data_IF_037508372586
#
_entry.id   IF_037508372586
#
_cell.length_a   1.000
_cell.length_b   1.000
_cell.length_c   1.000
_cell.angle_alpha   90.00
_cell.angle_beta   90.00
_cell.angle_gamma   90.00
#
_symmetry.space_group_name_H-M   'P 1'
#
loop_
_entity.id
_entity.type
_entity.pdbx_description
1 polymer ?
#
# COMPACT_ATOMS: atom_id res chain seq x y z
N UNK A 1 15.86 10.79 9.96
CA UNK A 1 15.03 11.38 9.15
C UNK A 1 14.00 10.26 9.93
N UNK A 2 12.53 9.66 10.04
CA UNK A 2 11.93 8.64 9.83
C UNK A 2 11.26 8.73 8.55
N UNK A 3 11.29 7.65 8.17
CA UNK A 3 10.96 6.48 6.85
C UNK A 3 9.71 6.05 7.33
N UNK A 4 8.52 6.06 6.70
CA UNK A 4 7.11 5.35 6.17
C UNK A 4 6.69 4.96 5.09
N UNK A 5 6.31 3.55 5.32
CA UNK A 5 6.16 2.88 3.57
C UNK A 5 4.42 2.66 3.91
N UNK A 6 3.76 3.35 3.30
CA UNK A 6 2.34 2.76 3.45
C UNK A 6 2.05 1.82 2.37
N UNK A 7 1.12 0.93 2.97
CA UNK A 7 1.43 -0.39 1.62
C UNK A 7 -0.31 -0.97 2.15
N UNK A 8 -0.71 -1.30 0.11
CA UNK A 8 -1.55 -1.85 0.49
C UNK A 8 -1.38 -3.47 -0.35
N UNK A 9 -2.00 -4.17 0.08
CA UNK A 9 -1.95 -5.64 -0.42
C UNK A 9 -2.83 -6.00 -1.70
N UNK A 10 -4.11 -5.76 -1.79
CA UNK A 10 -4.40 -6.31 -3.50
C UNK A 10 -3.56 -5.13 -3.78
N UNK A 11 -3.86 -5.73 -5.08
CA UNK A 11 -2.84 -5.10 -6.79
C UNK A 11 -1.59 -4.68 -6.06
N UNK A 12 -1.16 -4.96 -5.30
CA UNK A 12 0.26 -4.71 -5.01
C UNK A 12 1.10 -6.12 -4.39
N UNK A 13 0.55 -6.82 -3.54
CA UNK A 13 1.28 -8.05 -3.21
C UNK A 13 0.74 -9.53 -3.93
N UNK A 14 -0.58 -8.89 -4.16
CA UNK A 14 -1.42 -9.80 -5.05
C UNK A 14 -1.61 -9.22 -6.29
N UNK A 15 -1.79 -9.83 -7.20
CA UNK A 15 -2.64 -9.29 -8.67
C UNK A 15 -2.66 -10.08 -9.48
N UNK A 16 -3.11 -9.97 -10.90
CA UNK A 16 -4.20 -10.96 -11.72
C UNK A 16 -3.15 -11.54 -12.47
N UNK A 17 -1.96 -11.30 -12.97
CA UNK A 17 -0.37 -11.89 -13.69
C UNK A 17 0.04 -13.20 -12.46
N UNK A 18 -0.12 -12.93 -11.08
CA UNK A 18 -0.11 -13.90 -10.51
C UNK A 18 -0.97 -14.98 -10.11
N UNK A 19 -2.48 -14.51 -10.03
CA UNK A 19 -3.08 -15.68 -10.21
C UNK A 19 -3.80 -16.57 -11.26
N UNK A 20 -3.26 -15.83 -12.52
CA UNK A 20 -3.35 -16.51 -13.64
C UNK A 20 -2.06 -17.50 -13.34
N UNK A 21 -0.71 -17.46 -13.02
CA UNK A 21 0.35 -17.86 -12.92
C UNK A 21 0.30 -19.49 -12.61
N UNK A 22 1.43 -20.52 -13.04
CA UNK A 22 1.38 -21.63 -12.55
C UNK A 22 1.94 -22.06 -11.25
N UNK A 23 3.23 -20.80 -10.67
CA UNK A 23 3.41 -20.91 -9.41
C UNK A 23 1.92 -20.65 -8.74
N UNK A 24 0.78 -19.97 -8.69
CA UNK A 24 -0.04 -19.59 -7.84
C UNK A 24 -1.07 -21.18 -7.95
N UNK A 25 -1.62 -21.78 -9.07
CA UNK A 25 -1.85 -22.94 -9.02
C UNK A 25 -1.43 -24.25 -8.35
N UNK A 26 0.18 -24.22 -8.33
CA UNK A 26 0.57 -25.15 -7.18
C UNK A 26 0.72 -24.98 -6.31
N UNK A 27 0.67 -23.67 -5.87
CA UNK A 27 1.08 -23.70 -3.84
C UNK A 27 -0.67 -22.87 -3.29
N UNK A 28 -1.54 -24.07 -3.36
CA UNK A 28 -2.95 -24.03 -3.24
C UNK A 28 -2.88 -24.67 -1.72
N UNK A 29 -1.98 -24.89 -1.02
CA UNK A 29 -1.90 -25.57 0.13
C UNK A 29 -2.49 -24.54 1.18
N UNK A 30 -1.70 -23.61 1.29
CA UNK A 30 -2.13 -22.87 2.61
C UNK A 30 -2.70 -21.33 1.63
N UNK A 31 -4.06 -21.36 1.58
CA UNK A 31 -4.62 -20.32 0.39
C UNK A 31 -4.37 -18.58 1.02
N UNK A 32 -4.03 -18.61 2.22
CA UNK A 32 -4.05 -17.65 2.86
C UNK A 32 -2.42 -16.57 1.96
N UNK A 33 -1.55 -17.81 2.11
CA UNK A 33 -0.08 -17.28 2.12
C UNK A 33 0.14 -17.64 0.62
N UNK A 34 -0.86 -18.43 -0.54
CA UNK A 34 -0.51 -18.53 -1.75
C UNK A 34 -1.15 -17.64 -2.19
N UNK A 35 -1.82 -16.42 -1.65
CA UNK A 35 -2.27 -14.91 -2.50
C UNK A 35 -1.57 -14.18 -3.31
N UNK A 36 0.03 -14.61 -2.57
CA UNK A 36 0.82 -13.63 -2.46
C UNK A 36 1.68 -13.68 -3.14
N UNK A 37 2.17 -12.92 -4.01
CA UNK A 37 3.14 -13.03 -5.26
C UNK A 37 4.72 -13.42 -4.65
N UNK A 38 5.29 -14.07 -3.99
CA UNK A 38 6.35 -13.91 -3.74
C UNK A 38 7.75 -12.74 -4.01
N UNK A 39 7.74 -12.58 -5.51
CA UNK A 39 8.39 -11.59 -6.10
C UNK A 39 7.99 -10.33 -5.89
N UNK A 40 6.84 -9.92 -5.50
CA UNK A 40 6.20 -8.32 -4.69
C UNK A 40 6.67 -8.19 -3.11
N UNK A 41 6.54 -9.85 -2.35
CA UNK A 41 6.69 -10.07 -1.26
C UNK A 41 8.24 -9.72 -1.30
N UNK A 42 9.37 -10.22 -1.50
CA UNK A 42 10.80 -9.87 -1.71
C UNK A 42 11.13 -8.34 -1.94
N UNK A 43 10.39 -7.78 -3.30
CA UNK A 43 10.52 -6.18 -3.48
C UNK A 43 10.45 -5.45 -2.17
N UNK A 44 9.22 -5.86 -1.51
CA UNK A 44 8.62 -4.96 -0.16
C UNK A 44 9.85 -4.89 0.81
N UNK A 45 10.39 -6.35 1.48
CA UNK A 45 11.08 -6.50 2.17
C UNK A 45 12.33 -6.05 1.51
N UNK A 46 12.69 -5.94 0.40
CA UNK A 46 13.88 -4.94 -0.29
C UNK A 46 13.86 -3.68 0.27
N UNK A 47 12.78 -2.74 -0.39
CA UNK A 47 12.57 -1.41 0.59
C UNK A 47 12.70 -1.44 2.05
N UNK A 48 12.35 -1.99 2.38
CA UNK A 48 12.40 -2.06 4.02
C UNK A 48 13.77 -2.09 4.19
N UNK A 49 14.84 -2.55 4.15
CA UNK A 49 15.90 -3.14 3.94
C UNK A 49 17.14 -1.96 3.73
N UNK A 50 16.47 -1.48 2.32
CA UNK A 50 17.33 -0.56 1.83
C UNK A 50 17.01 0.70 2.22
N UNK A 51 15.72 1.42 3.01
CA UNK A 51 15.19 2.26 3.40
C UNK A 51 15.22 2.53 5.11
N UNK A 52 15.03 1.24 5.63
CA UNK A 52 14.63 1.09 6.85
C UNK A 52 13.50 2.07 7.15
N UNK A 53 12.71 1.95 6.16
CA UNK A 53 11.10 2.70 6.31
C UNK A 53 10.34 1.61 7.34
N UNK A 54 9.51 2.51 8.38
CA UNK A 54 8.72 1.33 8.95
C UNK A 54 7.19 0.93 7.87
N UNK A 55 7.06 -0.05 8.39
CA UNK A 55 5.91 -0.52 7.73
C UNK A 55 4.40 -0.42 8.16
N UNK A 56 3.75 0.39 7.58
CA UNK A 56 2.33 0.88 7.70
C UNK A 56 1.42 0.40 6.67
N UNK A 57 1.04 -0.46 7.14
CA UNK A 57 -0.47 -1.34 6.58
C UNK A 57 -2.03 -0.64 6.51
N UNK A 58 -2.26 0.04 5.20
CA UNK A 58 -3.34 1.07 4.54
C UNK A 58 -4.13 0.20 3.65
N UNK A 59 -4.43 -0.96 4.20
CA UNK A 59 -5.31 -2.10 3.16
C UNK A 59 -6.46 -2.45 4.25
N UNK A 60 -7.83 -2.85 3.27
CA UNK A 60 -8.47 -3.34 3.78
C UNK A 60 -7.97 -4.38 4.79
N UNK A 61 -7.19 -5.43 4.60
CA UNK A 61 -6.72 -6.37 5.67
C UNK A 61 -6.23 -5.99 6.32
N UNK A 62 -6.06 -5.15 7.38
CA UNK A 62 -5.81 -4.83 8.95
C UNK A 62 -6.84 -5.03 9.90
N UNK A 63 -7.69 -5.45 9.38
CA UNK A 63 -8.93 -5.78 10.22
C UNK A 63 -8.83 -7.41 10.38
N UNK A 64 -8.34 -8.08 9.72
CA UNK A 64 -7.68 -9.40 9.90
C UNK A 64 -7.29 -9.98 11.12
N UNK A 65 -7.80 -10.34 11.89
CA UNK A 65 -6.90 -11.16 13.17
C UNK A 65 -5.68 -11.57 12.99
N UNK A 66 -5.41 -12.44 12.10
CA UNK A 66 -4.41 -13.17 11.49
C UNK A 66 -3.72 -12.49 10.67
N UNK A 67 -3.55 -11.19 10.51
CA UNK A 67 -2.68 -10.63 9.23
C UNK A 67 -1.30 -10.69 9.80
N UNK A 68 -0.79 -10.79 11.54
CA UNK A 68 0.76 -11.20 11.45
C UNK A 68 1.23 -12.42 11.16
N UNK A 69 0.28 -13.33 11.32
CA UNK A 69 0.60 -14.96 11.31
C UNK A 69 0.68 -14.43 9.45
N UNK A 70 0.19 -13.96 8.75
CA UNK A 70 -0.08 -14.42 7.70
C UNK A 70 1.27 -13.62 6.95
N UNK A 71 1.43 -12.35 7.70
CA UNK A 71 3.07 -11.62 7.27
C UNK A 71 4.34 -12.27 7.32
N UNK A 72 4.26 -13.34 8.85
CA UNK A 72 5.11 -14.26 9.25
C UNK A 72 5.28 -15.42 8.32
N UNK A 73 4.08 -15.74 7.91
CA UNK A 73 4.14 -17.06 6.96
C UNK A 73 4.90 -16.79 5.43
N UNK A 74 4.54 -15.14 4.87
CA UNK A 74 5.05 -15.03 3.52
C UNK A 74 6.77 -14.25 3.63
N UNK A 75 6.99 -13.80 5.28
CA UNK A 75 8.36 -13.15 5.51
C UNK A 75 8.66 -11.98 5.47
N UNK A 76 7.12 -11.10 5.77
CA UNK A 76 7.42 -9.89 5.46
C UNK A 76 7.68 -10.02 7.23
N UNK A 77 7.62 -8.13 7.73
CA UNK A 77 7.40 -8.11 9.23
C UNK A 77 6.96 -7.98 10.00
N UNK A 78 6.26 -8.74 11.21
CA UNK A 78 5.53 -8.90 12.19
C UNK A 78 4.87 -7.59 12.90
N UNK A 79 6.15 -6.50 13.21
CA UNK A 79 5.86 -5.47 14.06
C UNK A 79 5.76 -4.32 12.48
N UNK A 80 4.74 -4.12 12.65
CA UNK A 80 4.06 -3.08 11.52
C UNK A 80 2.83 -2.12 12.19
N UNK A 81 2.64 -0.85 11.88
CA UNK A 81 1.34 -0.03 12.40
C UNK A 81 0.34 0.04 11.11
N UNK A 82 -0.65 0.14 11.79
CA UNK A 82 -2.26 0.17 10.26
C UNK A 82 -2.69 1.95 10.66
N UNK A 83 -3.27 2.08 9.52
CA UNK A 83 -3.81 3.28 9.42
C UNK A 83 -5.63 2.84 9.90
N UNK A 84 -6.07 4.38 10.46
CA UNK A 84 -7.24 3.80 10.72
C UNK A 84 -8.43 3.85 9.85
N UNK A 85 -9.35 3.40 10.30
CA UNK A 85 -10.76 3.48 8.98
C UNK A 85 -11.27 5.26 9.15
N UNK A 86 -11.88 5.58 7.81
CA UNK A 86 -12.30 6.86 7.99
C UNK A 86 -13.62 6.85 8.38
N UNK A 87 -14.22 5.65 9.02
CA UNK A 87 -15.65 6.20 9.59
C UNK A 87 -14.90 6.09 11.37
N UNK A 88 -13.16 6.05 11.73
CA UNK A 88 -13.25 6.12 13.02
C UNK A 88 -12.37 7.55 13.20
N UNK A 89 -11.92 8.08 11.61
CA UNK A 89 -11.98 9.47 11.87
C UNK A 89 -13.07 10.35 11.76
N UNK A 90 -14.27 9.85 11.31
CA UNK A 90 -15.19 11.15 10.92
C UNK A 90 -16.80 10.42 11.47
N UNK A 91 -16.41 10.41 12.88
CA UNK A 91 -17.94 9.24 13.11
C UNK A 91 -19.30 9.49 12.89
N UNK A 92 -19.40 10.92 12.12
CA UNK A 92 -21.46 11.29 11.94
C UNK A 92 -20.99 11.38 10.07
N UNK A 93 -20.11 10.31 9.57
CA UNK A 93 -20.45 10.46 8.10
C UNK A 93 -21.35 9.35 7.77
N UNK A 94 -22.32 9.83 7.00
CA UNK A 94 -23.31 9.23 6.11
C UNK A 94 -22.94 8.66 5.04
N UNK A 95 -22.15 7.14 5.07
CA UNK A 95 -21.92 6.87 4.38
C UNK A 95 -22.37 6.64 2.20
N UNK A 96 -23.76 7.09 2.60
CA UNK A 96 -24.57 6.40 1.37
C UNK A 96 -24.67 8.18 1.13
N UNK A 97 -25.23 9.27 2.11
CA UNK A 97 -25.17 10.32 1.70
C UNK A 97 -24.06 11.39 1.60
N UNK A 98 -22.66 10.94 1.61
CA UNK A 98 -21.76 11.45 1.72
C UNK A 98 -21.13 10.75 0.15
N UNK A 99 -21.13 9.89 -0.07
CA UNK A 99 -20.97 9.21 -1.34
C UNK A 99 -20.47 9.63 -2.87
N UNK A 100 -21.15 11.36 -2.66
CA UNK A 100 -20.79 12.38 -3.59
C UNK A 100 -20.24 13.76 -2.52
N UNK A 101 -19.62 13.13 -1.80
CA UNK A 101 -18.82 14.54 -1.13
C UNK A 101 -17.40 14.45 -1.66
N UNK A 102 -16.76 15.42 -2.37
CA UNK A 102 -15.82 15.42 -3.38
C UNK A 102 -14.69 14.87 -2.36
N UNK A 103 -14.52 15.35 -0.85
CA UNK A 103 -13.73 15.03 0.43
C UNK A 103 -13.53 13.48 0.77
N UNK A 104 -15.08 12.63 0.72
CA UNK A 104 -15.08 11.39 0.69
C UNK A 104 -14.13 10.51 -0.26
N UNK A 105 -14.37 10.93 -1.28
CA UNK A 105 -13.46 10.53 -2.55
C UNK A 105 -11.88 9.94 -2.45
N UNK A 106 -11.60 10.39 -1.35
CA UNK A 106 -9.90 9.89 -1.28
C UNK A 106 -9.77 9.57 0.24
N UNK A 107 -10.96 8.54 1.01
CA UNK A 107 -11.18 7.52 2.03
C UNK A 107 -9.55 7.46 2.85
N UNK A 108 -9.01 6.68 1.26
CA UNK A 108 -7.20 6.15 1.65
C UNK A 108 -6.96 7.45 2.18
N UNK A 109 -6.30 8.39 1.27
CA UNK A 109 -5.25 9.78 1.25
C UNK A 109 -5.62 9.76 2.97
N UNK A 110 -7.11 10.30 3.19
CA UNK A 110 -7.31 10.93 4.17
C UNK A 110 -6.81 10.09 5.89
N UNK A 111 -6.95 8.80 5.53
CA UNK A 111 -6.64 7.76 6.72
C UNK A 111 -5.14 8.06 7.04
N UNK A 112 -4.48 7.47 5.48
CA UNK A 112 -2.73 8.11 5.77
C UNK A 112 -2.06 9.51 6.53
N UNK A 113 -2.93 10.72 5.99
CA UNK A 113 -2.97 11.80 6.66
C UNK A 113 -3.22 12.29 7.74
N UNK A 114 -4.54 11.48 8.15
CA UNK A 114 -4.48 11.08 9.60
C UNK A 114 -3.46 10.51 11.16
N UNK A 115 -2.93 9.22 9.82
CA UNK A 115 -2.30 8.63 10.52
C UNK A 115 -0.81 9.50 11.14
N UNK A 116 0.13 10.02 9.51
CA UNK A 116 0.63 10.62 9.40
C UNK A 116 0.81 12.12 10.85
N UNK A 117 -0.37 12.58 10.77
CA UNK A 117 -0.34 13.90 11.95
C UNK A 117 -0.04 13.16 13.25
N UNK A 118 -0.71 12.12 13.79
CA UNK A 118 -1.37 11.65 14.82
C UNK A 118 -0.23 10.80 15.44
N UNK A 119 1.08 10.16 14.90
CA UNK A 119 1.89 8.78 14.54
C UNK A 119 3.10 9.06 14.57
N UNK A 120 3.50 10.14 13.02
CA UNK A 120 4.37 10.30 12.47
C UNK A 120 5.71 11.50 13.58
N UNK A 121 6.67 10.96 13.95
CA UNK A 121 7.69 11.84 14.43
C UNK A 121 8.47 12.51 13.38
N UNK A 122 8.27 13.77 13.66
CA UNK A 122 9.25 14.93 12.84
C UNK A 122 10.74 14.89 13.14
N UNK A 123 11.35 15.13 11.86
CA UNK A 123 11.18 14.89 10.63
C UNK A 123 11.07 13.87 10.17
N UNK A 124 10.22 13.53 8.93
CA UNK A 124 9.85 12.45 8.20
C UNK A 124 9.83 12.13 6.47
N UNK A 125 9.85 11.38 5.71
CA UNK A 125 9.17 11.30 4.81
C UNK A 125 8.66 9.59 4.75
N UNK A 126 7.76 9.50 3.51
CA UNK A 126 6.64 8.43 3.57
C UNK A 126 6.90 8.39 1.78
N UNK A 127 6.15 7.21 1.70
CA UNK A 127 5.74 6.25 0.49
C UNK A 127 4.61 5.57 0.13
N UNK A 128 3.71 5.93 -0.04
CA UNK A 128 2.85 5.16 -0.63
C UNK A 128 2.73 4.10 -1.70
N UNK A 129 2.35 2.96 -1.40
CA UNK A 129 1.91 1.59 -2.41
C UNK A 129 0.84 1.52 -2.52
N UNK A 130 0.01 1.42 -3.35
CA UNK A 130 -1.33 1.25 -3.77
C UNK A 130 -2.22 1.31 -5.18
N UNK A 131 -2.97 0.44 -5.52
CA UNK A 131 -3.61 0.14 -6.62
C UNK A 131 -4.51 0.78 -7.19
N UNK A 132 -5.27 1.59 -6.04
CA UNK A 132 -6.16 2.87 -6.38
C UNK A 132 -5.73 4.07 -5.98
N UNK A 133 -6.55 4.92 -6.83
CA UNK A 133 -6.15 6.30 -6.82
C UNK A 133 -7.08 7.48 -6.02
N UNK A 134 -7.44 6.86 -4.62
CA UNK A 134 -8.06 7.35 -3.45
C UNK A 134 -6.57 8.34 -2.97
N UNK A 135 -5.64 8.97 -3.37
CA UNK A 135 -4.95 9.56 -2.50
C UNK A 135 -5.10 11.21 -2.76
N UNK A 136 -4.89 12.05 -1.88
CA UNK A 136 -5.04 13.47 -1.68
C UNK A 136 -3.88 13.94 -2.98
N UNK A 137 -4.14 14.98 -3.12
CA UNK A 137 -3.24 15.78 -3.95
C UNK A 137 -2.16 15.96 -3.53
N UNK A 138 -1.82 16.34 -2.28
CA UNK A 138 -0.70 16.94 -1.16
C UNK A 138 -0.21 15.35 -1.58
N UNK A 139 -0.51 14.19 -1.57
CA UNK A 139 0.05 13.02 -1.26
C UNK A 139 0.65 12.50 -2.73
N UNK A 140 0.52 13.20 -3.69
CA UNK A 140 0.78 12.25 -5.37
C UNK A 140 2.64 12.17 -5.40
N UNK A 141 3.04 13.39 -4.85
CA UNK A 141 4.45 13.05 -5.08
C UNK A 141 5.19 12.02 -4.31
N UNK A 142 4.55 11.68 -3.19
CA UNK A 142 4.98 10.73 -2.16
C UNK A 142 3.76 9.18 -2.54
N UNK A 143 2.93 8.62 -3.56
CA UNK A 143 2.39 7.79 -4.23
C UNK A 143 2.83 6.99 -5.75
N UNK A 144 2.87 5.95 -5.29
CA UNK A 144 3.15 5.06 -6.75
C UNK A 144 2.01 4.25 -6.82
N UNK A 145 1.91 3.95 -7.82
CA UNK A 145 0.43 3.29 -7.99
C UNK A 145 0.66 2.52 -9.33
N UNK A 146 0.38 0.79 -8.39
CA UNK A 146 0.96 -0.16 -9.11
C UNK A 146 -0.09 -0.69 -10.39
N UNK A 147 -1.12 -0.43 -10.09
CA UNK A 147 -2.21 -1.23 -11.39
C UNK A 147 -2.69 -0.04 -12.41
N UNK A 148 -2.13 0.12 -13.60
CA UNK A 148 -2.41 0.91 -14.75
C UNK A 148 -3.65 1.33 -15.37
N UNK A 149 -5.15 0.70 -14.72
CA UNK A 149 -6.40 0.66 -15.50
C UNK A 149 -7.06 2.35 -15.08
N UNK A 150 -6.90 3.00 -14.36
CA UNK A 150 -7.66 4.21 -13.94
C UNK A 150 -6.65 5.68 -13.53
N UNK A 151 -5.46 5.26 -14.38
CA UNK A 151 -4.69 6.50 -14.96
C UNK A 151 -5.46 7.50 -15.58
N UNK A 152 -6.21 8.54 -15.20
CA UNK A 152 -6.91 9.81 -14.85
C UNK A 152 -5.65 10.98 -14.66
N UNK A 153 -4.44 11.27 -14.19
CA UNK A 153 -3.43 11.68 -13.90
C UNK A 153 -2.04 11.81 -14.84
N UNK A 154 -1.62 12.35 -15.40
CA UNK A 154 -0.13 12.22 -16.15
C UNK A 154 0.87 12.03 -15.56
N UNK A 155 1.06 11.85 -14.49
CA UNK A 155 1.86 11.76 -13.22
C UNK A 155 2.31 11.03 -12.43
N UNK A 156 1.49 10.09 -13.05
CA UNK A 156 1.37 8.49 -11.83
C UNK A 156 2.10 7.64 -12.77
N UNK A 157 3.15 6.68 -11.68
CA UNK A 157 3.77 6.17 -12.18
C UNK A 157 3.36 4.41 -12.57
N UNK A 158 2.30 4.74 -13.09
CA UNK A 158 1.62 3.07 -13.33
C UNK A 158 2.24 3.35 -15.16
N UNK A 159 2.73 2.27 -14.92
CA UNK A 159 3.03 1.55 -16.50
C UNK A 159 2.65 0.05 -16.54
N UNK A 160 1.95 -0.91 -15.92
CA UNK A 160 1.89 -2.08 -16.19
C UNK A 160 0.65 -2.20 -15.58
N UNK A 161 -0.36 -3.08 -16.35
CA UNK A 161 -1.74 -3.43 -15.47
C UNK A 161 -1.57 -4.86 -14.86
N UNK A 162 -2.17 -5.05 -13.86
CA UNK A 162 -1.95 -6.04 -13.09
C UNK A 162 -0.85 -6.98 -12.93
N UNK A 163 0.35 -6.10 -12.85
CA UNK A 163 1.92 -6.91 -12.43
C UNK A 163 2.47 -6.83 -10.72
N UNK A 164 1.67 -6.14 -10.29
CA UNK A 164 1.57 -6.19 -8.90
C UNK A 164 2.57 -4.91 -8.56
N UNK A 165 3.66 -4.82 -7.73
CA UNK A 165 4.85 -4.41 -7.18
C UNK A 165 5.92 -4.83 -8.47
N UNK A 166 6.69 -3.98 -9.23
CA UNK A 166 7.67 -3.97 -10.38
C UNK A 166 9.07 -4.12 -9.51
N UNK A 167 10.14 -4.17 -10.61
CA UNK A 167 11.45 -3.96 -9.74
C UNK A 167 11.85 -2.17 -10.00
N UNK A 168 10.68 -1.73 -11.12
CA UNK A 168 11.02 -0.21 -11.35
C UNK A 168 10.33 0.33 -10.67
N UNK A 169 9.19 0.11 -10.05
CA UNK A 169 8.19 0.68 -8.93
C UNK A 169 9.26 0.52 -7.59
N UNK A 170 9.31 -0.29 -7.43
CA UNK A 170 10.50 -0.59 -6.05
C UNK A 170 11.80 0.35 -6.09
N UNK A 171 12.30 0.54 -7.24
CA UNK A 171 13.62 1.46 -7.36
C UNK A 171 13.13 3.17 -7.01
N UNK A 172 11.86 3.24 -7.71
CA UNK A 172 10.88 4.74 -7.42
C UNK A 172 10.85 4.80 -5.89
N UNK A 173 10.00 3.58 -5.00
CA UNK A 173 9.87 4.31 -4.13
C UNK A 173 10.76 4.36 -2.81
N UNK A 174 12.20 3.61 -2.92
CA UNK A 174 13.15 3.78 -2.11
C UNK A 174 14.08 5.23 -2.87
N UNK A 175 13.56 5.82 -4.13
CA UNK A 175 14.62 7.19 -4.27
C UNK A 175 13.60 8.01 -3.04
N UNK A 176 12.19 8.00 -3.28
CA UNK A 176 10.75 8.48 -2.45
C UNK A 176 11.37 8.60 -1.17
N UNK A 177 11.57 7.44 -0.16
CA UNK A 177 11.75 7.29 1.26
C UNK A 177 13.46 7.69 1.31
N UNK A 178 13.87 7.98 0.03
CA UNK A 178 16.03 8.37 0.56
C UNK A 178 15.89 9.92 0.22
N UNK A 179 14.33 10.70 -0.12
CA UNK A 179 14.80 12.31 -0.64
C UNK A 179 15.61 12.34 -2.13
N UNK A 180 15.52 11.49 -2.73
CA UNK A 180 16.54 11.26 -4.20
C UNK A 180 15.91 11.84 -5.54
N UNK A 181 14.45 12.16 -5.21
CA UNK A 181 13.69 12.39 -6.40
C UNK A 181 13.19 13.93 -6.36
#
# INVERSE_FOLDING_TARGET
MNKYLFLDIDGVLNHDEWFESDGYRKNQANWQISMFDPKCVERVNRILEETGAELVVSSSWRNMSDLKDIFAGIGLPTKFHITPYADHIYPDLDPIRDLYNDDIRYWRGSEIKYWLEHNAESPYTYCILDDDCDMLEEQHDNFVLTCGDRIHRPNLYAINKGSGLTDWLTKIVIKILNDEL
#
